data_IF_548318966486
#
_entry.id   IF_548318966486
#
_cell.length_a   1.000
_cell.length_b   1.000
_cell.length_c   1.000
_cell.angle_alpha   90.00
_cell.angle_beta   90.00
_cell.angle_gamma   90.00
#
_symmetry.space_group_name_H-M   'P 1'
#
loop_
_entity.id
_entity.type
_entity.pdbx_description
1 polymer ?
#
# COMPACT_ATOMS: atom_id res chain seq x y z
N UNK A 1 -59.50 8.93 4.45
CA UNK A 1 -58.32 8.85 4.06
C UNK A 1 -58.22 9.01 2.77
N UNK A 2 -57.12 10.31 2.79
CA UNK A 2 -56.93 10.98 1.72
C UNK A 2 -55.40 11.49 1.29
N UNK A 3 -55.00 10.54 0.06
CA UNK A 3 -53.66 10.90 -1.01
C UNK A 3 -53.35 12.29 -0.58
N UNK A 4 -52.15 12.78 -0.87
CA UNK A 4 -51.54 14.49 -1.49
C UNK A 4 -50.77 13.72 -2.55
N UNK A 5 -51.35 14.29 -3.65
CA UNK A 5 -50.85 15.20 -5.31
C UNK A 5 -49.63 15.08 -5.31
N UNK A 6 -49.14 14.56 -6.39
CA UNK A 6 -48.11 14.94 -7.21
C UNK A 6 -47.88 16.55 -7.61
N UNK A 7 -46.84 16.93 -7.67
CA UNK A 7 -46.30 18.26 -7.67
C UNK A 7 -45.19 18.15 -8.74
N UNK A 8 -46.06 17.95 -10.27
CA UNK A 8 -45.45 18.33 -11.72
C UNK A 8 -43.97 19.45 -11.48
N UNK A 9 -43.00 19.16 -11.84
CA UNK A 9 -42.08 20.35 -12.31
C UNK A 9 -41.89 20.61 -13.43
N UNK A 10 -42.56 21.20 -14.27
CA UNK A 10 -41.88 21.86 -15.37
C UNK A 10 -40.86 22.34 -15.89
N UNK A 11 -40.31 22.20 -16.91
CA UNK A 11 -38.92 22.94 -17.99
C UNK A 11 -38.75 23.97 -17.95
N UNK A 12 -37.09 23.85 -17.92
CA UNK A 12 -36.97 25.21 -18.71
C UNK A 12 -35.76 25.16 -19.62
N UNK A 13 -35.74 25.17 -20.48
CA UNK A 13 -35.17 24.79 -22.25
C UNK A 13 -34.18 26.35 -22.46
N UNK A 14 -33.30 25.72 -22.56
CA UNK A 14 -32.31 26.63 -24.42
C UNK A 14 -31.68 28.11 -23.49
N UNK A 15 -30.44 27.84 -23.78
CA UNK A 15 -29.21 28.36 -25.11
C UNK A 15 -28.35 28.33 -24.65
N UNK A 16 -27.37 28.51 -25.29
CA UNK A 16 -26.00 28.52 -26.00
C UNK A 16 -24.88 27.95 -26.59
N UNK A 17 -25.16 28.05 -28.10
CA UNK A 17 -23.99 27.85 -29.05
C UNK A 17 -22.69 28.50 -28.78
N UNK A 18 -21.86 28.01 -28.68
CA UNK A 18 -20.51 28.66 -28.55
C UNK A 18 -19.39 27.58 -29.35
N UNK A 19 -19.80 27.55 -30.68
CA UNK A 19 -18.63 27.14 -31.92
C UNK A 19 -16.97 28.08 -31.50
N UNK A 20 -16.13 27.16 -30.91
CA UNK A 20 -14.88 27.36 -31.16
C UNK A 20 -14.01 26.18 -31.35
N UNK A 21 -13.53 26.04 -32.90
CA UNK A 21 -12.89 25.52 -33.27
C UNK A 21 -11.22 25.80 -32.61
N UNK A 22 -10.45 24.57 -32.43
CA UNK A 22 -9.01 24.27 -32.15
C UNK A 22 -8.22 23.36 -32.84
N UNK A 23 -8.11 23.58 -33.82
CA UNK A 23 -7.34 22.31 -34.19
C UNK A 23 -5.49 22.64 -33.55
N UNK A 24 -5.68 21.46 -32.43
CA UNK A 24 -4.67 20.96 -32.14
C UNK A 24 -4.07 19.66 -32.04
N UNK A 25 -3.08 19.24 -33.14
CA UNK A 25 -2.29 18.79 -33.15
C UNK A 25 -1.29 17.49 -32.34
N UNK A 26 -1.85 16.83 -32.00
CA UNK A 26 -0.78 15.74 -30.75
C UNK A 26 -1.05 14.22 -30.25
N UNK A 27 -1.19 13.56 -31.59
CA UNK A 27 -1.83 12.22 -31.26
C UNK A 27 -0.40 11.73 -30.56
N UNK A 28 -0.50 11.74 -28.97
CA UNK A 28 -0.03 10.59 -28.22
C UNK A 28 -1.10 9.53 -27.36
N UNK A 29 -1.64 8.50 -28.13
CA UNK A 29 -2.07 7.52 -28.01
C UNK A 29 -1.26 6.97 -26.89
N UNK A 30 -0.78 7.55 -25.97
CA UNK A 30 -0.15 6.71 -24.77
C UNK A 30 -0.91 5.31 -24.73
N UNK A 31 -0.78 4.15 -25.07
CA UNK A 31 -1.06 2.83 -24.56
C UNK A 31 -1.31 3.19 -23.01
N UNK A 32 -2.43 3.15 -22.32
CA UNK A 32 -2.59 2.94 -21.40
C UNK A 32 -3.21 1.67 -20.90
N UNK A 33 -2.43 1.04 -21.10
CA UNK A 33 -2.30 -0.84 -20.92
C UNK A 33 -2.59 -0.70 -19.50
N UNK A 34 -3.76 -1.11 -19.14
CA UNK A 34 -4.54 -1.58 -17.71
C UNK A 34 -4.32 -2.45 -16.76
N UNK A 35 -3.04 -1.18 -16.17
CA UNK A 35 -2.16 -1.63 -15.28
C UNK A 35 -2.53 -0.36 -14.07
N UNK A 36 -3.18 -0.01 -14.04
CA UNK A 36 -3.70 1.30 -12.85
C UNK A 36 -2.98 0.89 -11.48
N UNK A 37 -2.33 2.04 -10.82
CA UNK A 37 -1.34 1.82 -9.35
C UNK A 37 -2.30 0.98 -8.85
N UNK A 38 -1.51 0.03 -7.70
CA UNK A 38 -2.27 -0.66 -6.72
C UNK A 38 -3.62 0.05 -6.07
N UNK A 39 -2.91 1.23 -5.89
CA UNK A 39 -3.36 2.41 -5.06
C UNK A 39 -4.94 3.09 -5.68
N UNK A 40 -4.77 3.14 -6.95
CA UNK A 40 -6.08 3.26 -8.13
C UNK A 40 -6.72 2.19 -8.04
N UNK A 41 -6.68 1.02 -8.04
CA UNK A 41 -7.30 -0.52 -7.57
C UNK A 41 -8.25 -0.16 -6.33
N UNK A 42 -7.47 0.44 -5.35
CA UNK A 42 -8.10 -0.14 -3.63
C UNK A 42 -8.90 1.19 -3.50
N UNK A 43 -8.83 2.77 -4.59
CA UNK A 43 -9.33 3.73 -4.39
C UNK A 43 -10.87 3.30 -5.06
N UNK A 44 -10.58 2.73 -6.26
CA UNK A 44 -11.89 2.11 -7.32
C UNK A 44 -12.88 1.11 -6.34
N UNK A 45 -11.82 0.61 -5.54
CA UNK A 45 -12.91 -0.65 -5.05
C UNK A 45 -14.02 0.16 -3.95
N UNK A 46 -13.12 1.36 -2.97
CA UNK A 46 -13.77 1.77 -2.29
C UNK A 46 -14.96 2.65 -2.10
N UNK A 47 -14.92 3.37 -3.80
CA UNK A 47 -15.85 3.69 -4.43
C UNK A 47 -17.44 3.21 -4.77
N UNK A 48 -16.66 1.92 -5.48
CA UNK A 48 -17.70 0.88 -5.50
C UNK A 48 -18.60 0.11 -4.47
N UNK A 49 -17.35 0.34 -3.29
CA UNK A 49 -18.43 -0.08 -2.09
C UNK A 49 -19.56 1.17 -1.62
N UNK A 50 -19.23 2.12 -1.54
CA UNK A 50 -20.31 3.45 -1.31
C UNK A 50 -20.80 3.42 -2.40
N UNK A 51 -21.23 2.98 -4.07
CA UNK A 51 -21.93 2.80 -4.82
C UNK A 51 -22.94 1.72 -4.00
N UNK A 52 -22.60 0.67 -3.86
CA UNK A 52 -23.20 -0.37 -2.84
C UNK A 52 -24.16 0.21 -2.19
N UNK A 53 -23.40 1.25 -0.73
CA UNK A 53 -24.07 1.28 0.25
C UNK A 53 -25.25 2.37 -0.56
N UNK A 54 -25.05 3.46 -1.49
CA UNK A 54 -26.07 4.14 -1.94
C UNK A 54 -27.29 3.29 -2.49
N UNK A 55 -27.27 2.52 -3.27
CA UNK A 55 -28.10 1.48 -3.58
C UNK A 55 -28.70 0.97 -2.92
N UNK A 56 -28.40 -0.15 -1.61
CA UNK A 56 -28.96 -0.56 -1.12
C UNK A 56 -29.83 0.38 -0.16
N UNK A 57 -29.35 1.60 0.45
CA UNK A 57 -30.03 2.90 1.20
C UNK A 57 -31.19 2.95 0.18
N UNK A 58 -30.74 3.46 -1.03
CA UNK A 58 -32.11 3.70 -1.90
C UNK A 58 -33.14 2.49 -1.93
N UNK A 59 -32.69 1.36 -2.02
CA UNK A 59 -33.79 0.14 -2.20
C UNK A 59 -34.17 0.04 -0.66
N UNK A 60 -33.97 0.21 0.28
CA UNK A 60 -34.68 0.01 1.67
C UNK A 60 -35.89 1.79 1.58
N UNK A 61 -35.25 2.71 0.56
CA UNK A 61 -36.48 3.63 0.35
C UNK A 61 -36.04 4.72 1.34
N UNK A 62 -34.76 4.62 1.59
CA UNK A 62 -34.31 6.03 2.69
C UNK A 62 -33.29 6.60 1.70
N UNK A 63 -33.83 8.13 2.10
CA UNK A 63 -33.39 8.94 1.97
C UNK A 63 -31.52 9.70 2.75
N UNK A 64 -30.93 9.95 2.15
CA UNK A 64 -29.48 10.06 3.41
C UNK A 64 -30.07 11.14 4.29
N UNK A 65 -31.18 11.84 4.60
CA UNK A 65 -31.31 12.17 5.51
C UNK A 65 -31.98 11.74 6.66
N UNK A 66 -33.16 10.93 5.85
CA UNK A 66 -33.57 9.77 6.87
C UNK A 66 -32.40 8.68 7.07
N UNK A 67 -31.58 8.66 6.46
CA UNK A 67 -30.93 7.41 6.89
C UNK A 67 -29.32 7.44 7.77
N UNK A 68 -28.92 8.65 7.49
CA UNK A 68 -27.83 9.19 8.67
C UNK A 68 -27.89 8.84 10.33
N UNK A 69 -29.44 9.40 10.40
CA UNK A 69 -29.72 9.48 11.89
C UNK A 69 -29.89 7.56 12.53
N UNK A 70 -30.20 7.30 11.46
CA UNK A 70 -30.26 5.42 12.01
C UNK A 70 -28.49 5.32 12.53
N UNK A 71 -27.50 5.43 11.53
CA UNK A 71 -26.38 5.07 11.22
C UNK A 71 -25.39 5.69 12.60
N UNK A 72 -26.17 6.77 13.17
CA UNK A 72 -25.77 7.88 13.98
C UNK A 72 -24.49 8.69 13.65
N UNK A 73 -24.17 9.17 12.28
CA UNK A 73 -23.68 9.49 11.72
C UNK A 73 -24.23 10.78 10.78
N UNK A 74 -23.37 11.92 10.23
CA UNK A 74 -24.06 13.25 9.21
C UNK A 74 -24.30 12.61 7.84
N UNK A 75 -24.94 13.34 7.47
CA UNK A 75 -25.48 13.58 5.70
C UNK A 75 -24.42 13.59 5.38
N UNK A 76 -23.15 14.38 5.34
CA UNK A 76 -22.15 14.66 4.92
C UNK A 76 -20.74 13.82 4.96
N UNK A 77 -21.19 13.25 6.58
CA UNK A 77 -20.06 11.55 6.42
C UNK A 77 -20.44 10.76 5.50
N UNK A 78 -22.04 10.62 4.84
CA UNK A 78 -22.89 9.08 4.65
C UNK A 78 -22.55 9.76 2.98
N UNK A 79 -22.76 10.95 2.49
CA UNK A 79 -22.38 11.63 1.40
C UNK A 79 -21.27 11.15 0.73
N UNK A 80 -20.17 11.66 1.63
CA UNK A 80 -18.52 11.18 1.52
C UNK A 80 -18.12 9.43 1.30
N UNK A 81 -19.02 9.16 2.48
CA UNK A 81 -19.07 7.22 2.11
C UNK A 81 -19.24 7.02 0.68
N UNK A 82 -20.59 7.10 0.44
CA UNK A 82 -21.17 6.96 -1.12
C UNK A 82 -20.39 7.26 -2.22
N UNK A 83 -19.63 8.66 -2.05
CA UNK A 83 -18.89 8.89 -3.27
C UNK A 83 -17.61 8.46 -2.84
N UNK A 84 -17.38 7.79 -1.98
CA UNK A 84 -15.79 6.74 -1.51
C UNK A 84 -14.64 7.81 -1.82
N UNK A 85 -14.92 9.14 -1.14
CA UNK A 85 -13.87 10.43 -0.76
C UNK A 85 -13.44 10.05 0.44
N UNK A 86 -14.03 10.04 1.18
CA UNK A 86 -12.82 9.42 2.82
C UNK A 86 -13.20 7.83 2.77
N UNK A 87 -11.91 7.77 3.86
CA UNK A 87 -11.93 6.13 4.67
C UNK A 87 -12.58 6.53 5.52
N UNK A 88 -13.75 5.68 6.19
CA UNK A 88 -14.51 5.77 7.34
C UNK A 88 -13.89 4.29 8.35
N UNK A 89 -14.22 4.16 9.51
CA UNK A 89 -13.68 2.81 10.13
C UNK A 89 -14.64 1.75 9.97
N UNK A 90 -14.38 1.07 10.52
CA UNK A 90 -15.01 -0.15 9.98
C UNK A 90 -16.51 -0.36 10.76
N UNK A 91 -16.48 0.52 11.71
CA UNK A 91 -17.53 0.86 12.59
C UNK A 91 -18.38 1.59 11.89
N UNK A 92 -18.36 2.47 10.99
CA UNK A 92 -19.43 3.09 10.01
C UNK A 92 -20.23 2.25 9.03
N UNK A 93 -19.22 1.00 8.40
CA UNK A 93 -20.04 0.26 7.69
C UNK A 93 -20.76 -0.76 8.49
N UNK A 94 -20.56 -0.99 9.55
CA UNK A 94 -21.03 -1.90 10.80
C UNK A 94 -22.43 -1.22 10.67
N UNK A 95 -22.50 -0.48 11.18
CA UNK A 95 -23.59 0.46 11.30
C UNK A 95 -24.72 0.50 10.43
N UNK A 96 -24.00 0.63 8.58
CA UNK A 96 -24.82 0.61 7.65
C UNK A 96 -25.39 -0.80 7.76
N UNK A 97 -24.76 -1.44 8.04
CA UNK A 97 -25.15 -3.14 7.39
C UNK A 97 -26.33 -3.02 8.15
N UNK A 98 -26.29 -2.73 9.48
CA UNK A 98 -26.98 -3.51 10.62
C UNK A 98 -28.49 -2.66 10.62
N UNK A 99 -28.51 -0.70 9.86
CA UNK A 99 -29.22 -0.53 9.63
C UNK A 99 -30.28 -1.12 8.35
N UNK A 100 -29.20 -1.63 7.48
CA UNK A 100 -30.02 -2.22 6.43
C UNK A 100 -30.56 -3.42 5.74
N UNK A 101 -29.87 -4.57 7.07
CA UNK A 101 -30.16 -5.54 7.24
C UNK A 101 -29.14 -6.56 6.08
N UNK A 102 -28.10 -5.85 5.95
CA UNK A 102 -27.80 -6.29 5.04
C UNK A 102 -26.57 -7.54 4.82
N UNK A 103 -27.09 -8.15 5.84
CA UNK A 103 -26.27 -9.48 6.09
C UNK A 103 -24.95 -9.35 5.85
N UNK A 104 -24.27 -8.51 6.76
CA UNK A 104 -22.63 -8.43 6.34
C UNK A 104 -22.06 -8.52 5.24
N UNK A 105 -22.72 -7.72 4.79
CA UNK A 105 -22.65 -7.73 2.48
C UNK A 105 -21.68 -6.23 2.91
N UNK A 106 -22.11 -5.34 3.64
CA UNK A 106 -20.97 -4.50 3.14
C UNK A 106 -19.72 -4.26 4.27
N UNK A 107 -19.44 -4.76 5.84
CA UNK A 107 -18.65 -5.47 6.38
C UNK A 107 -17.86 -6.19 5.17
N UNK A 108 -18.32 -7.11 4.81
CA UNK A 108 -16.98 -8.08 4.38
C UNK A 108 -16.97 -7.71 3.07
N UNK A 109 -17.34 -6.61 2.39
CA UNK A 109 -16.65 -6.15 1.31
C UNK A 109 -15.95 -5.04 1.50
N UNK A 110 -15.93 -4.31 2.66
CA UNK A 110 -14.54 -3.59 3.53
C UNK A 110 -13.83 -3.76 4.00
N UNK A 111 -14.03 -5.31 4.54
CA UNK A 111 -12.69 -5.81 5.13
C UNK A 111 -11.63 -6.26 4.30
N UNK A 112 -12.55 -7.08 2.80
CA UNK A 112 -11.48 -7.76 1.53
C UNK A 112 -10.45 -6.40 1.19
N UNK A 113 -11.23 -4.98 1.28
CA UNK A 113 -10.46 -3.74 0.54
C UNK A 113 -9.17 -3.69 1.83
N UNK A 114 -9.75 -3.33 2.96
CA UNK A 114 -8.73 -3.27 4.00
C UNK A 114 -7.27 -4.34 3.98
N UNK A 115 -7.59 -5.61 3.87
CA UNK A 115 -6.76 -6.69 3.52
C UNK A 115 -5.94 -6.19 2.67
N UNK A 116 -6.14 -6.19 1.37
CA UNK A 116 -5.17 -5.49 0.24
C UNK A 116 -5.17 -4.17 0.68
N UNK A 117 -5.66 -3.38 0.75
CA UNK A 117 -5.42 -1.49 1.29
C UNK A 117 -3.27 -2.00 2.55
N UNK A 118 -3.59 -2.87 3.31
CA UNK A 118 -2.83 -3.64 4.52
C UNK A 118 -1.63 -3.85 3.54
N UNK A 119 -1.98 -5.00 2.30
CA UNK A 119 -0.71 -5.32 2.00
C UNK A 119 -0.13 -4.43 1.07
N UNK A 120 -0.71 -3.69 0.70
CA UNK A 120 0.05 -2.78 -0.54
C UNK A 120 0.62 -1.41 0.71
N UNK A 121 -0.01 -1.28 1.76
CA UNK A 121 1.12 -0.23 2.11
C UNK A 121 2.10 -0.80 3.06
N UNK A 122 2.25 -2.13 3.34
CA UNK A 122 3.23 -3.43 3.83
C UNK A 122 4.26 -3.07 2.59
N UNK A 123 4.61 -3.36 1.38
CA UNK A 123 4.77 -3.81 0.30
C UNK A 123 5.86 -2.33 -0.15
N UNK A 124 4.96 -1.43 0.25
CA UNK A 124 5.61 0.14 -0.18
C UNK A 124 6.10 0.24 0.70
N UNK A 125 6.30 0.11 1.61
CA UNK A 125 7.21 0.60 2.95
C UNK A 125 8.40 -0.69 2.98
N UNK A 126 8.05 -0.98 2.88
CA UNK A 126 9.68 -2.30 1.97
C UNK A 126 10.64 -2.32 1.10
N UNK A 127 9.69 -1.49 0.07
CA UNK A 127 10.21 -1.07 -1.07
C UNK A 127 10.76 0.38 -0.81
N UNK A 128 10.49 1.10 -0.24
CA UNK A 128 10.57 2.50 0.25
C UNK A 128 12.19 2.32 1.30
N UNK A 129 12.22 1.34 2.34
CA UNK A 129 13.34 0.56 3.03
C UNK A 129 14.40 0.30 2.18
N UNK A 130 14.30 -0.89 1.13
CA UNK A 130 14.99 -1.07 0.34
C UNK A 130 15.30 0.04 -0.37
N UNK A 131 15.05 0.80 -1.07
CA UNK A 131 15.69 1.73 -1.88
C UNK A 131 16.32 2.86 -1.01
N UNK A 132 15.86 2.79 0.26
CA UNK A 132 16.92 3.74 1.58
C UNK A 132 18.01 3.26 1.53
N UNK A 133 18.39 1.89 1.91
CA UNK A 133 19.59 0.74 2.17
C UNK A 133 20.18 1.02 0.61
N UNK A 134 19.79 0.81 -0.04
CA UNK A 134 20.36 1.04 -1.52
C UNK A 134 21.39 2.63 -1.48
N UNK A 135 20.09 3.58 -1.74
CA UNK A 135 21.14 4.97 -1.62
C UNK A 135 22.10 4.76 -0.53
N UNK A 136 22.04 4.36 0.68
CA UNK A 136 23.25 4.51 1.82
C UNK A 136 24.23 3.82 1.23
N UNK A 137 23.94 2.72 0.79
CA UNK A 137 25.31 1.55 0.33
C UNK A 137 25.82 2.61 -0.72
N UNK A 138 24.81 3.22 -1.93
CA UNK A 138 26.05 4.14 -2.73
C UNK A 138 26.56 5.33 -2.77
N UNK A 139 26.17 5.64 -1.36
CA UNK A 139 27.05 7.30 -0.68
C UNK A 139 27.89 7.12 -0.01
N UNK A 140 27.95 5.61 0.38
CA UNK A 140 29.26 4.86 1.25
C UNK A 140 30.22 4.69 0.20
N UNK A 141 29.98 4.12 -1.21
CA UNK A 141 30.94 3.44 -1.91
C UNK A 141 31.36 5.30 -2.55
N UNK A 142 30.39 5.84 -2.76
CA UNK A 142 31.02 6.81 -3.14
C UNK A 142 31.58 8.14 -2.51
N UNK A 143 31.71 7.51 -0.78
CA UNK A 143 32.94 8.48 -0.37
C UNK A 143 34.19 7.72 0.12
N UNK A 144 33.84 5.97 -0.28
CA UNK A 144 35.35 5.64 -0.04
C UNK A 144 36.41 5.97 -1.73
N UNK A 145 37.40 6.92 -1.24
CA UNK A 145 38.28 7.38 -2.27
C UNK A 145 38.53 5.93 -3.06
N UNK A 146 38.23 6.30 -4.62
CA UNK A 146 39.32 5.35 -5.58
C UNK A 146 41.25 5.13 -5.44
N UNK A 147 40.93 5.09 -4.45
CA UNK A 147 42.28 4.35 -3.63
C UNK A 147 43.21 3.21 -4.60
N UNK A 148 43.98 3.04 -5.51
CA UNK A 148 44.62 1.97 -5.57
C UNK A 148 44.10 1.29 -4.35
N UNK A 149 43.97 -0.33 -4.72
CA UNK A 149 43.83 -1.03 -3.66
C UNK A 149 44.97 -1.23 -3.74
N UNK A 150 45.61 -1.25 -2.30
CA UNK A 150 47.19 -2.09 -1.77
C UNK A 150 47.27 -3.24 -2.19
N UNK A 151 47.77 -3.40 -2.86
CA UNK A 151 48.00 -4.59 -3.72
C UNK A 151 48.76 -5.48 -3.07
N UNK A 152 48.13 -6.48 -2.64
CA UNK A 152 48.18 -7.12 -1.66
C UNK A 152 49.56 -8.04 -2.00
N UNK A 153 50.64 -7.53 -0.67
CA UNK A 153 51.94 -8.07 -1.16
C UNK A 153 52.03 -9.79 -1.22
N UNK A 154 52.19 -9.49 -2.39
CA UNK A 154 52.36 -10.50 -3.70
C UNK A 154 52.74 -12.00 -2.41
N UNK A 155 51.75 -12.82 -2.15
CA UNK A 155 52.48 -14.36 -1.66
C UNK A 155 53.68 -14.22 -0.73
N UNK A 156 53.75 -13.74 0.16
CA UNK A 156 54.77 -14.03 1.23
C UNK A 156 54.45 -15.60 1.54
N UNK A 157 54.88 -16.54 0.81
CA UNK A 157 54.60 -17.65 1.00
C UNK A 157 55.25 -18.28 2.48
N UNK A 158 54.13 -19.01 3.18
CA UNK A 158 54.18 -19.38 4.83
C UNK A 158 55.39 -20.12 4.87
N UNK A 159 56.57 -19.58 5.01
CA UNK A 159 57.65 -20.49 5.23
C UNK A 159 57.62 -20.00 7.07
N UNK A 160 56.80 -21.07 7.80
CA UNK A 160 56.86 -21.30 8.95
C UNK A 160 56.14 -22.32 9.78
N UNK A 161 56.61 -23.43 8.99
CA UNK A 161 55.94 -24.98 9.78
C UNK A 161 56.41 -24.80 11.05
N UNK A 162 55.84 -23.89 11.96
CA UNK A 162 55.66 -23.99 13.62
C UNK A 162 54.60 -24.60 14.30
N UNK A 163 54.53 -25.82 14.26
CA UNK A 163 53.30 -26.59 14.46
C UNK A 163 52.48 -26.33 15.76
N UNK A 164 53.06 -25.59 16.40
CA UNK A 164 52.49 -24.83 18.03
C UNK A 164 51.69 -23.17 17.72
N UNK A 165 51.84 -22.71 16.67
CA UNK A 165 51.56 -21.52 16.49
C UNK A 165 49.82 -21.38 16.63
N UNK A 166 49.10 -20.76 17.66
CA UNK A 166 47.51 -20.32 17.24
C UNK A 166 47.13 -20.57 16.20
N UNK A 167 46.23 -20.96 16.04
CA UNK A 167 45.50 -21.08 14.28
C UNK A 167 43.91 -20.19 14.39
N UNK A 168 43.54 -19.39 13.64
CA UNK A 168 42.16 -18.92 13.98
C UNK A 168 41.62 -18.80 12.36
N UNK A 169 40.92 -19.29 12.78
CA UNK A 169 39.49 -20.01 11.44
C UNK A 169 38.49 -19.33 11.76
N UNK A 170 37.42 -18.73 10.63
CA UNK A 170 36.65 -18.02 10.81
C UNK A 170 35.67 -19.27 10.04
N UNK A 171 34.31 -19.24 11.14
CA UNK A 171 33.68 -20.36 10.52
C UNK A 171 32.00 -19.65 10.75
N UNK A 172 31.11 -20.11 9.65
CA UNK A 172 29.78 -19.91 10.03
C UNK A 172 29.05 -20.66 10.78
N UNK A 173 28.49 -19.80 11.43
CA UNK A 173 27.34 -20.50 12.70
C UNK A 173 26.42 -21.28 12.32
N UNK A 174 26.52 -22.71 12.56
CA UNK A 174 24.96 -23.33 11.47
C UNK A 174 23.95 -23.16 12.31
N UNK A 175 23.88 -22.42 13.30
CA UNK A 175 22.77 -21.86 13.76
C UNK A 175 21.76 -20.28 13.25
N UNK A 176 22.97 -19.36 13.10
CA UNK A 176 22.71 -18.12 13.01
C UNK A 176 22.81 -17.74 11.62
N UNK A 177 23.90 -18.54 10.60
CA UNK A 177 24.75 -18.43 9.50
C UNK A 177 25.89 -16.74 9.78
N UNK A 178 25.90 -16.14 11.22
CA UNK A 178 27.31 -15.27 11.29
C UNK A 178 28.27 -15.98 11.86
N UNK A 179 29.48 -14.54 11.06
CA UNK A 179 30.92 -15.52 10.94
C UNK A 179 31.41 -15.51 12.45
N UNK A 180 31.76 -16.27 12.41
CA UNK A 180 32.39 -16.72 14.34
C UNK A 180 34.24 -17.10 14.25
N UNK A 181 34.79 -16.34 14.80
CA UNK A 181 36.47 -16.33 15.15
C UNK A 181 36.81 -17.61 15.93
N UNK A 182 37.50 -18.68 15.40
CA UNK A 182 37.58 -19.90 16.91
C UNK A 182 39.36 -19.63 16.68
N UNK A 183 39.48 -19.32 17.54
CA UNK A 183 41.18 -20.04 17.59
C UNK A 183 41.24 -21.18 18.60
N UNK A 184 42.21 -21.88 17.52
CA UNK A 184 42.85 -23.08 18.04
C UNK A 184 43.67 -22.97 18.63
N UNK A 185 44.15 -23.19 20.16
CA UNK A 185 45.56 -23.42 20.94
C UNK A 185 45.97 -24.91 21.35
N UNK A 186 47.21 -25.58 20.77
CA UNK A 186 47.01 -26.47 20.46
C UNK A 186 47.13 -27.09 22.53
N UNK A 187 47.15 -28.04 22.47
CA UNK A 187 47.50 -28.28 23.82
C UNK A 187 48.87 -28.59 24.51
N UNK A 188 48.98 -28.35 25.46
CA UNK A 188 50.68 -28.72 26.01
C UNK A 188 50.83 -29.45 26.43
N UNK A 189 52.23 -30.21 25.39
CA UNK A 189 52.43 -31.67 25.58
C UNK A 189 52.68 -31.32 27.10
N UNK A 190 52.46 -32.50 28.15
CA UNK A 190 52.64 -32.96 29.07
C UNK A 190 54.32 -33.66 29.11
N UNK A 191 55.17 -34.07 29.34
CA UNK A 191 56.42 -34.41 29.77
C UNK A 191 56.30 -35.71 29.99
#
# INVERSE_FOLDING_TARGET
MTLPRAHAFAGRTAHGVGDRSHLGSGSRVADRSHGGSRSERIWEQRRALGRRLAALRSRAGFSQWEFAPLTGYSRSTLSDAELGRHRLRREFWQRCDDALRADGALIAAYDRIEVQASAARRSARSQAQAAREEQASQRLHALLPDGPRPALPDSVAPESTDPEAPRTVVERCPHCRQPVTVMIVPAPRTP
#
